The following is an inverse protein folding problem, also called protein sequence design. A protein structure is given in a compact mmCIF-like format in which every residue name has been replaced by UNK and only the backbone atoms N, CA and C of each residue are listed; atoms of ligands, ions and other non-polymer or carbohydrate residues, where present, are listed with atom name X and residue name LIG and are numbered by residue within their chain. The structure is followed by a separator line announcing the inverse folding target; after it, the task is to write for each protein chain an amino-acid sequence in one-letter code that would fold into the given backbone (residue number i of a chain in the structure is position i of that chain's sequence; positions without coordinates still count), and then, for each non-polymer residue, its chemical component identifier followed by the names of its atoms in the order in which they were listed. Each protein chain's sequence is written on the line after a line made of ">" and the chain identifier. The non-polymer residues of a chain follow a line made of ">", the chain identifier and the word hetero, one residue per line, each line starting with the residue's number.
data_IF_933850498034
#
_entry.id   IF_933850498034
#
_cell.length_a   1.000
_cell.length_b   1.000
_cell.length_c   1.000
_cell.angle_alpha   90.00
_cell.angle_beta   90.00
_cell.angle_gamma   90.00
#
_symmetry.space_group_name_H-M   'P 1'
#
loop_
_entity.id
_entity.type
_entity.pdbx_description
1 polymer ?
#
# COMPACT_ATOMS: atom_id res chain seq x y z
N UNK A 1 12.22 -4.08 47.43
CA UNK A 1 11.97 -4.43 45.63
C UNK A 1 11.22 -3.55 45.32
N UNK A 2 11.83 -2.22 44.39
CA UNK A 2 11.07 -1.86 43.57
C UNK A 2 10.65 -2.57 42.85
N UNK A 3 9.10 -2.09 42.37
CA UNK A 3 8.14 -2.90 41.20
C UNK A 3 8.32 -1.69 40.13
N UNK A 4 9.23 -2.43 39.01
CA UNK A 4 8.92 -1.72 37.78
C UNK A 4 7.82 -1.75 37.02
N UNK A 5 7.02 -1.07 37.54
CA UNK A 5 5.88 -0.70 36.45
C UNK A 5 6.08 -0.78 35.12
N UNK A 6 6.25 -1.63 33.73
CA UNK A 6 6.27 -1.87 32.63
C UNK A 6 5.12 -1.12 32.24
N UNK A 7 5.92 0.33 31.70
CA UNK A 7 4.97 1.18 30.76
C UNK A 7 4.62 0.41 29.46
N UNK A 8 3.18 -0.40 29.54
CA UNK A 8 3.09 -0.96 28.19
C UNK A 8 2.28 0.32 27.26
N UNK A 9 3.63 0.32 26.26
CA UNK A 9 3.83 1.45 25.74
C UNK A 9 2.70 1.20 24.21
N UNK A 10 1.59 2.46 24.44
CA UNK A 10 0.28 1.90 23.47
C UNK A 10 0.87 2.14 21.67
N UNK A 11 0.44 1.37 21.15
CA UNK A 11 1.15 1.71 19.67
C UNK A 11 0.13 2.77 19.29
N UNK A 12 1.27 3.53 18.33
CA UNK A 12 0.61 4.80 17.58
C UNK A 12 -0.70 4.36 16.50
N UNK A 13 -1.85 4.70 17.01
CA UNK A 13 -2.72 4.33 15.62
C UNK A 13 -2.63 5.89 15.06
N UNK A 14 -2.73 5.19 13.44
CA UNK A 14 -2.83 5.83 12.35
C UNK A 14 -4.39 5.83 11.29
N UNK A 15 -4.91 6.65 11.50
CA UNK A 15 -6.06 6.76 10.62
C UNK A 15 -5.51 6.96 8.92
N UNK A 16 -6.20 5.68 7.88
CA UNK A 16 -5.49 6.23 6.68
C UNK A 16 -6.58 6.31 5.93
N UNK A 17 -7.09 7.17 4.83
CA UNK A 17 -8.45 7.68 4.21
C UNK A 17 -7.92 7.21 2.99
N UNK A 18 -8.70 5.81 2.32
CA UNK A 18 -8.15 5.74 1.08
C UNK A 18 -7.26 4.36 1.11
N UNK A 19 -7.39 3.58 0.33
CA UNK A 19 -6.39 2.22 0.33
C UNK A 19 -5.88 1.91 -1.36
N UNK A 20 -5.89 3.71 -1.93
CA UNK A 20 -4.73 3.26 -3.40
C UNK A 20 -3.67 3.13 -2.83
N UNK A 21 -2.98 3.14 -4.15
CA UNK A 21 -1.49 2.95 -4.17
C UNK A 21 -0.58 3.90 -2.84
N UNK A 22 -1.05 5.48 -2.96
CA UNK A 22 -0.47 5.80 -1.36
C UNK A 22 -0.54 5.65 -0.68
N UNK A 23 -1.70 5.10 -0.25
CA UNK A 23 -2.55 4.36 1.29
C UNK A 23 -2.00 3.08 1.76
N UNK A 24 -2.02 2.41 0.49
CA UNK A 24 -1.02 1.13 0.76
C UNK A 24 0.14 1.14 1.13
N UNK A 25 1.05 2.07 0.06
CA UNK A 25 2.62 2.26 0.03
C UNK A 25 3.28 2.66 1.85
N UNK A 26 1.87 3.34 1.95
CA UNK A 26 2.24 4.68 3.28
C UNK A 26 2.10 3.63 4.54
N UNK A 27 0.92 2.92 4.25
CA UNK A 27 0.56 1.87 4.98
C UNK A 27 1.75 0.81 5.63
N UNK A 28 2.11 0.14 4.76
CA UNK A 28 3.38 -1.16 4.88
C UNK A 28 4.27 -0.36 5.06
N UNK A 29 5.00 0.86 4.84
CA UNK A 29 6.10 1.46 4.98
C UNK A 29 6.36 1.65 6.31
N UNK A 30 5.57 2.61 7.01
CA UNK A 30 5.15 2.86 8.74
C UNK A 30 4.87 1.37 9.28
N UNK A 31 4.52 0.11 8.62
CA UNK A 31 4.47 -0.27 9.19
C UNK A 31 5.44 -1.49 9.83
N UNK A 32 6.71 -1.67 8.59
CA UNK A 32 7.73 -2.23 8.46
C UNK A 32 8.66 -1.32 9.26
N UNK A 33 8.80 0.08 9.48
CA UNK A 33 9.04 0.72 10.19
C UNK A 33 9.31 0.55 11.78
N UNK A 34 8.32 0.41 11.93
CA UNK A 34 7.36 0.65 13.64
C UNK A 34 7.09 -0.49 14.18
N UNK A 35 6.62 -1.88 13.10
CA UNK A 35 6.47 -3.20 13.26
C UNK A 35 5.03 -2.86 14.70
N UNK A 36 5.07 -3.65 15.72
CA UNK A 36 4.38 -3.70 16.73
C UNK A 36 4.00 -2.64 17.31
N UNK A 37 4.57 -1.26 17.04
CA UNK A 37 4.65 -0.23 17.97
C UNK A 37 3.57 1.27 17.05
N UNK A 38 2.97 0.44 16.10
CA UNK A 38 1.66 1.25 14.86
C UNK A 38 0.60 0.08 14.94
N UNK A 39 -0.53 0.66 15.00
CA UNK A 39 -1.32 -0.05 14.46
C UNK A 39 -2.48 1.17 13.47
N UNK A 40 -2.52 0.47 12.26
CA UNK A 40 -2.77 0.94 11.10
C UNK A 40 -4.42 1.08 10.94
N UNK A 41 -5.50 1.63 10.92
CA UNK A 41 -6.88 1.53 10.10
C UNK A 41 -6.93 2.21 8.88
N UNK A 42 -7.40 1.14 8.20
CA UNK A 42 -7.55 1.77 6.48
C UNK A 42 -8.82 1.77 6.11
N UNK A 43 -9.12 3.23 5.58
CA UNK A 43 -11.14 2.95 5.23
C UNK A 43 -10.81 3.17 3.53
N UNK A 44 -10.96 1.98 2.73
CA UNK A 44 -11.39 2.32 1.67
C UNK A 44 -13.23 1.87 0.89
N UNK A 45 -13.54 2.88 0.14
CA UNK A 45 -15.07 2.39 0.00
C UNK A 45 -15.16 1.32 -0.87
N UNK A 46 -13.60 1.73 -2.00
CA UNK A 46 -13.73 0.40 -3.04
C UNK A 46 -13.29 -1.00 -3.13
N UNK A 47 -13.41 -1.38 -1.32
CA UNK A 47 -13.06 -2.68 -0.86
C UNK A 47 -14.16 -3.68 -0.43
N UNK A 48 -14.17 -4.83 -1.03
CA UNK A 48 -15.73 -5.32 -0.10
C UNK A 48 -14.78 -6.87 0.45
N UNK A 49 -15.81 -7.22 1.25
CA UNK A 49 -15.46 -8.61 2.02
C UNK A 49 -16.22 -9.79 1.00
N UNK A 50 -15.35 -10.87 1.15
CA UNK A 50 -15.66 -12.11 0.17
C UNK A 50 -16.69 -13.02 1.57
N UNK A 51 -17.68 -14.13 1.04
CA UNK A 51 -18.04 -14.90 2.21
C UNK A 51 -17.15 -15.91 2.81
N UNK A 52 -15.54 -15.44 1.95
CA UNK A 52 -14.11 -16.18 3.37
C UNK A 52 -13.42 -15.22 3.99
N UNK A 53 -14.15 -14.15 3.88
CA UNK A 53 -13.67 -12.65 4.91
C UNK A 53 -12.44 -12.78 4.03
N UNK A 54 -12.22 -12.55 2.87
CA UNK A 54 -10.93 -11.98 1.97
C UNK A 54 -11.04 -10.80 1.81
N UNK A 55 -10.52 -9.69 1.51
CA UNK A 55 -10.64 -8.43 1.08
C UNK A 55 -10.36 -8.43 -0.70
N UNK A 56 -11.25 -7.85 -1.32
CA UNK A 56 -11.35 -8.26 -2.85
C UNK A 56 -11.46 -6.17 -3.26
N UNK A 57 -10.89 -5.80 -4.27
CA UNK A 57 -11.19 -4.58 -4.76
C UNK A 57 -12.56 -4.99 -5.78
N UNK A 58 -13.17 -3.97 -5.27
CA UNK A 58 -14.25 -3.72 -7.04
C UNK A 58 -13.95 -3.44 -7.77
N UNK A 59 -14.67 -4.49 -9.07
CA UNK A 59 -14.41 -4.74 -10.31
C UNK A 59 -14.94 -3.25 -11.35
N UNK A 60 -15.06 -3.72 -12.79
CA UNK A 60 -15.75 -2.94 -13.81
C UNK A 60 -17.21 -3.22 -13.72
N UNK A 61 -17.69 -4.35 -13.01
CA UNK A 61 -19.08 -4.52 -12.73
C UNK A 61 -19.29 -3.35 -11.72
N UNK A 62 -18.62 -2.72 -11.27
CA UNK A 62 -18.99 -1.47 -9.80
C UNK A 62 -18.77 -0.10 -10.45
N UNK A 63 -18.59 0.07 -11.99
CA UNK A 63 -18.49 1.48 -12.34
C UNK A 63 -17.30 2.24 -12.29
N UNK A 64 -16.25 1.53 -11.75
CA UNK A 64 -14.94 2.30 -11.58
C UNK A 64 -13.76 2.05 -12.34
N UNK A 65 -13.68 2.96 -13.60
CA UNK A 65 -12.46 2.82 -14.51
C UNK A 65 -11.12 3.63 -13.61
N UNK A 66 -11.79 4.13 -12.47
CA UNK A 66 -10.08 4.29 -11.86
C UNK A 66 -9.10 3.42 -11.85
N UNK A 67 -9.26 2.23 -11.40
CA UNK A 67 -8.30 1.11 -11.54
C UNK A 67 -7.67 0.56 -12.69
N UNK A 68 -7.88 1.00 -13.68
CA UNK A 68 -7.74 0.82 -15.48
C UNK A 68 -6.68 2.29 -15.71
N UNK A 69 -6.16 2.97 -15.09
CA UNK A 69 -5.43 4.34 -15.18
C UNK A 69 -4.48 3.76 -14.87
N UNK A 70 -2.76 4.84 -15.70
CA UNK A 70 -2.00 3.86 -15.44
C UNK A 70 -0.86 5.01 -15.00
N UNK A 71 -0.33 5.09 -13.85
CA UNK A 71 0.44 6.11 -13.51
C UNK A 71 1.95 6.17 -14.04
N UNK A 72 2.46 6.95 -14.45
CA UNK A 72 3.99 7.30 -14.76
C UNK A 72 4.73 7.68 -13.50
N UNK A 73 5.72 6.75 -13.13
CA UNK A 73 6.54 7.04 -12.46
C UNK A 73 8.11 7.64 -12.20
N UNK A 74 8.34 8.61 -11.96
CA UNK A 74 9.87 9.03 -12.26
C UNK A 74 10.79 8.20 -11.83
N UNK A 75 11.78 7.92 -11.95
CA UNK A 75 12.98 6.88 -11.27
C UNK A 75 13.76 7.18 -10.42
N UNK A 76 13.84 8.71 -9.70
CA UNK A 76 14.28 9.88 -8.45
C UNK A 76 12.89 9.50 -7.42
N UNK A 77 11.61 9.22 -8.32
CA UNK A 77 10.55 8.80 -7.35
C UNK A 77 10.42 7.36 -6.81
N UNK A 78 10.85 6.70 -7.66
CA UNK A 78 11.03 5.06 -7.58
C UNK A 78 12.18 4.76 -6.26
N UNK A 79 13.16 5.72 -6.60
CA UNK A 79 14.59 5.62 -6.30
C UNK A 79 14.42 5.99 -4.34
N UNK A 80 13.54 6.65 -4.18
CA UNK A 80 13.28 7.10 -2.87
C UNK A 80 12.32 6.05 -2.02
N UNK A 81 11.68 5.02 -2.99
CA UNK A 81 11.42 4.04 -2.20
C UNK A 81 12.30 2.99 -1.89
N UNK A 82 12.13 2.07 -0.27
CA UNK A 82 12.37 1.30 0.08
C UNK A 82 12.34 -0.10 -1.20
N UNK A 83 13.84 -0.83 -1.02
CA UNK A 83 13.93 -1.71 -2.10
C UNK A 83 12.75 -3.02 -2.10
N UNK A 84 12.52 -3.55 -0.60
CA UNK A 84 11.04 -4.00 -0.96
C UNK A 84 9.57 -3.82 -1.61
N UNK A 85 9.37 -2.12 -1.73
CA UNK A 85 8.37 -1.51 -1.91
C UNK A 85 8.77 -1.73 -3.77
N UNK A 86 10.31 -1.24 -4.43
CA UNK A 86 10.60 -1.56 -5.39
C UNK A 86 10.47 -3.05 -6.40
N UNK A 87 10.69 -3.83 -5.22
CA UNK A 87 10.92 -5.58 -6.15
C UNK A 87 9.09 -5.93 -5.81
N UNK A 88 8.27 -5.26 -4.93
CA UNK A 88 6.96 -5.69 -5.01
C UNK A 88 6.22 -4.64 -6.62
N UNK A 89 6.66 -3.65 -6.11
CA UNK A 89 5.83 -2.79 -7.55
C UNK A 89 6.46 -3.26 -8.82
N UNK A 90 7.92 -3.05 -9.16
CA UNK A 90 8.39 -3.75 -10.56
C UNK A 90 9.01 -4.78 -10.70
N UNK A 91 8.86 -5.31 -10.12
CA UNK A 91 9.18 -7.10 -10.62
C UNK A 91 8.73 -7.47 -11.76
N UNK A 92 9.50 -7.30 -12.75
CA UNK A 92 8.85 -8.08 -14.48
C UNK A 92 8.01 -6.85 -15.22
N UNK A 93 7.96 -5.97 -14.30
CA UNK A 93 6.99 -4.53 -15.23
C UNK A 93 8.34 -4.10 -16.26
N UNK A 94 8.17 -4.19 -17.38
CA UNK A 94 9.14 -3.40 -18.29
C UNK A 94 8.25 -2.82 -19.61
N UNK A 95 7.70 -1.96 -18.86
CA UNK A 95 6.67 -0.19 -19.08
C UNK A 95 7.86 0.84 -19.14
N UNK A 96 8.88 0.90 -19.25
CA UNK A 96 9.76 2.37 -19.81
C UNK A 96 9.03 2.77 -20.86
N UNK A 97 8.54 3.95 -20.33
CA UNK A 97 8.12 5.06 -21.24
C UNK A 97 8.86 6.08 -21.42
N UNK A 98 9.87 6.65 -20.32
CA UNK A 98 11.00 7.67 -20.94
C UNK A 98 12.07 7.18 -20.19
N UNK A 99 13.10 7.44 -20.78
CA UNK A 99 14.49 6.98 -20.03
C UNK A 99 14.35 7.37 -18.71
N UNK A 100 13.79 7.86 -17.84
CA UNK A 100 13.95 8.14 -16.33
C UNK A 100 12.44 7.55 -16.30
N UNK A 101 11.39 7.19 -16.45
CA UNK A 101 10.20 6.57 -15.94
C UNK A 101 9.64 5.46 -16.34
N UNK A 102 8.41 4.85 -15.99
CA UNK A 102 8.04 4.07 -15.48
C UNK A 102 6.56 3.76 -15.76
N UNK A 103 5.61 3.59 -16.10
CA UNK A 103 4.58 3.35 -16.20
C UNK A 103 3.98 1.80 -15.45
N UNK A 104 2.73 1.89 -14.26
CA UNK A 104 2.08 1.26 -13.43
C UNK A 104 1.03 1.25 -13.56
N UNK A 105 -0.01 0.34 -13.99
CA UNK A 105 -1.10 0.41 -13.54
C UNK A 105 -1.86 0.44 -12.35
N UNK A 106 -2.85 1.21 -11.69
CA UNK A 106 -3.01 1.30 -10.54
C UNK A 106 -3.80 -0.05 -10.02
N UNK A 107 -4.14 -0.89 -10.83
CA UNK A 107 -4.80 -2.15 -10.93
C UNK A 107 -3.52 -2.72 -9.88
N UNK A 108 -2.38 -2.87 -10.97
CA UNK A 108 -1.17 -3.54 -10.75
C UNK A 108 -0.79 -3.43 -9.31
N UNK A 109 -0.44 -2.43 -8.69
CA UNK A 109 -0.09 -1.67 -8.04
C UNK A 109 -1.10 -1.78 -6.54
N UNK A 110 -2.27 -1.74 -6.60
CA UNK A 110 -3.05 -2.19 -5.64
C UNK A 110 -3.07 -3.56 -5.56
N UNK A 111 -3.27 -4.37 -6.35
CA UNK A 111 -3.24 -5.88 -6.37
C UNK A 111 -1.79 -6.38 -5.47
N UNK A 112 -0.62 -6.21 -5.78
CA UNK A 112 0.62 -6.43 -5.87
C UNK A 112 0.67 -6.18 -4.28
N UNK A 113 0.25 -5.22 -3.63
CA UNK A 113 0.58 -4.15 -2.46
C UNK A 113 -1.11 -4.70 -1.46
N UNK A 114 -1.59 -5.49 -1.71
CA UNK A 114 -2.91 -6.22 -1.29
C UNK A 114 -2.63 -7.51 -0.87
N UNK A 115 -2.08 -8.34 -1.63
CA UNK A 115 -1.74 -9.80 -1.37
C UNK A 115 -0.53 -9.87 -0.21
#
# INVERSE_FOLDING_TARGET
>A
MATTTTEVNQPLIVVVSGGGPVGLTFSLHLTMMMGKHVKIIMYEGRWFVDQQRKVHWQGEEQGKIRRDQVVTLQDHVIDQMPDYIQQGLFQKINERVWPTSRNISIREVEDRLLD
#
